data_IF_164881476847
#
_entry.id   IF_164881476847
#
_cell.length_a   1.000
_cell.length_b   1.000
_cell.length_c   1.000
_cell.angle_alpha   90.00
_cell.angle_beta   90.00
_cell.angle_gamma   90.00
#
_symmetry.space_group_name_H-M   'P 1'
#
loop_
_entity.id
_entity.type
_entity.pdbx_description
1 polymer ?
#
# COMPACT_ATOMS: atom_id res chain seq x y z
N UNK A 1 15.71 -0.17 -9.03
CA UNK A 1 14.20 0.11 -9.13
C UNK A 1 13.32 0.89 -7.61
N UNK A 2 12.58 1.83 -8.24
CA UNK A 2 11.72 2.12 -6.79
C UNK A 2 10.88 1.30 -6.28
N UNK A 3 11.00 1.46 -4.84
CA UNK A 3 9.71 0.72 -4.10
C UNK A 3 9.29 1.76 -3.37
N UNK A 4 7.76 1.53 -3.48
CA UNK A 4 6.39 1.93 -2.89
C UNK A 4 6.43 1.40 -0.76
N UNK A 5 5.97 1.60 -0.14
CA UNK A 5 5.31 1.41 1.35
C UNK A 5 4.16 2.48 0.97
N UNK A 6 2.88 1.95 1.35
CA UNK A 6 1.87 3.12 2.43
C UNK A 6 2.67 3.40 3.45
N UNK A 7 2.12 4.74 3.98
CA UNK A 7 2.52 5.60 5.21
C UNK A 7 1.12 5.77 5.96
N UNK A 8 -0.30 5.44 5.49
CA UNK A 8 -1.67 5.71 5.95
C UNK A 8 -2.76 4.92 5.14
N UNK A 9 -3.44 4.56 5.75
CA UNK A 9 -4.57 3.84 5.10
C UNK A 9 -5.39 4.58 4.08
N UNK A 10 -5.33 4.04 2.87
CA UNK A 10 -6.15 4.82 1.87
C UNK A 10 -7.39 4.67 1.96
N UNK A 11 -8.47 5.78 1.64
CA UNK A 11 -9.74 5.49 1.66
C UNK A 11 -10.21 4.99 -0.10
N UNK A 12 -10.38 3.85 -0.35
CA UNK A 12 -10.04 3.38 -1.83
C UNK A 12 -11.36 4.26 -2.56
N UNK A 13 -11.10 4.75 -3.50
CA UNK A 13 -12.67 4.78 -4.44
C UNK A 13 -13.14 3.31 -5.30
N UNK A 14 -14.23 3.81 -5.27
CA UNK A 14 -15.19 2.46 -5.63
C UNK A 14 -14.65 2.00 -6.93
N UNK A 15 -14.19 2.43 -7.65
CA UNK A 15 -13.14 1.81 -9.13
C UNK A 15 -11.73 0.99 -8.69
N UNK A 16 -11.15 1.13 -7.27
CA UNK A 16 -10.26 0.34 -6.43
C UNK A 16 -10.89 -0.47 -5.78
N UNK A 17 -12.01 -1.06 -5.70
CA UNK A 17 -12.89 -1.77 -4.81
C UNK A 17 -12.81 -3.38 -5.00
N UNK A 18 -11.96 -3.47 -5.76
CA UNK A 18 -11.58 -5.16 -6.63
C UNK A 18 -10.66 -6.07 -5.21
N UNK A 19 -10.96 -6.93 -5.65
CA UNK A 19 -9.98 -8.15 -4.69
C UNK A 19 -8.68 -7.73 -4.44
N UNK A 20 -8.15 -7.85 -6.16
CA UNK A 20 -6.79 -7.39 -6.51
C UNK A 20 -6.00 -6.07 -5.76
N UNK A 21 -7.15 -4.96 -5.66
CA UNK A 21 -6.55 -4.10 -4.97
C UNK A 21 -6.17 -3.91 -3.88
N UNK A 22 -7.21 -4.20 -2.94
CA UNK A 22 -7.18 -4.70 -1.68
C UNK A 22 -5.78 -5.12 -1.55
N UNK A 23 -6.06 -6.79 -2.05
CA UNK A 23 -4.40 -7.08 -1.99
C UNK A 23 -3.25 -6.20 -1.80
N UNK A 24 -3.25 -5.30 -3.29
CA UNK A 24 -2.24 -4.41 -3.69
C UNK A 24 -2.21 -3.50 -2.37
N UNK A 25 -3.16 -3.01 -1.73
CA UNK A 25 -3.12 -1.99 -0.72
C UNK A 25 -2.15 -2.47 0.54
N UNK A 26 -2.75 -4.00 0.66
CA UNK A 26 -2.54 -4.62 1.75
C UNK A 26 -0.76 -5.28 1.63
N UNK A 27 -0.52 -5.23 0.64
CA UNK A 27 1.33 -5.65 0.18
C UNK A 27 1.56 -4.43 0.26
N UNK A 28 1.61 -3.18 -0.19
CA UNK A 28 2.10 -1.96 0.42
C UNK A 28 2.52 -1.56 1.72
N UNK A 29 1.53 -1.87 2.39
CA UNK A 29 1.20 -1.50 3.64
C UNK A 29 2.18 -2.22 4.50
N UNK A 30 2.37 -3.86 4.13
CA UNK A 30 3.31 -4.78 5.13
C UNK A 30 4.78 -4.35 4.74
N UNK A 31 4.96 -3.78 3.00
CA UNK A 31 6.62 -3.97 2.74
C UNK A 31 6.58 -2.97 1.49
N UNK A 32 8.00 -2.29 1.62
CA UNK A 32 8.37 -1.88 0.42
C UNK A 32 8.59 -3.04 -0.62
N UNK A 33 7.57 -2.54 -1.98
CA UNK A 33 7.25 -3.28 -2.82
C UNK A 33 7.23 -2.77 -4.48
N UNK A 34 7.90 -3.07 -5.54
CA UNK A 34 7.49 -2.51 -6.34
C UNK A 34 6.39 -2.66 -7.47
N UNK A 35 6.52 -2.21 -8.61
CA UNK A 35 4.99 -2.11 -9.02
C UNK A 35 5.26 -3.61 -10.19
N UNK A 36 6.36 -4.16 -10.41
CA UNK A 36 6.00 -5.30 -11.14
C UNK A 36 6.15 -6.41 -9.81
N UNK A 37 6.91 -6.67 -8.67
CA UNK A 37 5.73 -7.51 -7.63
C UNK A 37 4.73 -7.60 -7.38
N UNK A 38 4.00 -6.65 -7.16
CA UNK A 38 2.62 -6.58 -6.77
C UNK A 38 2.22 -6.73 -8.14
N UNK A 39 2.16 -6.31 -9.37
CA UNK A 39 1.48 -7.18 -10.46
C UNK A 39 1.57 -8.79 -10.30
N UNK A 40 2.31 -9.40 -10.47
CA UNK A 40 3.03 -10.29 -9.93
C UNK A 40 1.94 -11.30 -8.73
N UNK A 41 2.26 -10.92 -7.90
CA UNK A 41 1.60 -11.12 -6.51
C UNK A 41 0.14 -11.15 -6.53
N UNK A 42 -0.50 -10.12 -6.70
CA UNK A 42 -1.39 -9.68 -6.45
C UNK A 42 -2.93 -9.98 -7.99
N UNK A 43 -1.68 -9.92 -9.14
CA UNK A 43 -2.61 -10.58 -9.97
C UNK A 43 -3.46 -9.43 -10.86
N UNK A 44 -2.84 -8.14 -10.54
CA UNK A 44 -3.24 -6.49 -10.91
C UNK A 44 -2.91 -5.89 -12.07
N UNK A 45 -3.27 -5.69 -13.29
CA UNK A 45 -2.55 -5.15 -14.28
C UNK A 45 -1.69 -3.95 -13.89
N UNK A 46 -0.65 -3.67 -14.47
CA UNK A 46 0.69 -2.79 -13.68
C UNK A 46 -0.17 -1.52 -14.02
N UNK A 47 -0.48 -1.34 -15.09
CA UNK A 47 -1.38 0.19 -14.91
C UNK A 47 -2.42 0.66 -14.17
N UNK A 48 -3.11 -0.44 -13.76
CA UNK A 48 -4.32 0.02 -12.31
C UNK A 48 -3.24 -0.29 -11.41
N UNK A 49 -2.52 -0.92 -10.92
CA UNK A 49 -0.81 -0.44 -9.67
C UNK A 49 -0.39 0.74 -9.98
N UNK A 50 -0.14 1.00 -11.24
CA UNK A 50 0.62 2.64 -11.80
C UNK A 50 -0.28 3.81 -11.00
N UNK A 51 -1.59 3.40 -11.38
CA UNK A 51 -2.91 4.38 -11.42
C UNK A 51 -3.03 4.08 -10.24
N UNK A 52 -2.92 3.49 -8.78
CA UNK A 52 -3.05 3.56 -7.51
C UNK A 52 -1.82 4.54 -6.94
N UNK A 53 -0.73 3.43 -7.66
CA UNK A 53 0.42 4.54 -6.90
C UNK A 53 0.46 5.67 -6.90
N UNK A 54 0.41 6.63 -8.02
CA UNK A 54 0.21 7.83 -8.55
C UNK A 54 -0.72 8.90 -7.32
N UNK A 55 -1.95 7.85 -7.65
CA UNK A 55 -2.76 8.68 -6.85
C UNK A 55 -2.56 8.60 -5.18
N UNK A 56 -2.29 7.66 -4.45
CA UNK A 56 -1.65 7.82 -3.55
C UNK A 56 -0.45 8.43 -3.14
N UNK A 57 0.23 8.33 -4.07
CA UNK A 57 1.38 10.06 -4.22
C UNK A 57 0.87 11.08 -4.19
N UNK A 58 0.01 11.24 -4.85
CA UNK A 58 -0.92 12.73 -4.79
C UNK A 58 -1.19 13.18 -3.65
N UNK A 59 -1.95 11.90 -3.06
CA UNK A 59 -2.56 12.05 -1.21
C UNK A 59 -1.12 11.56 -0.46
N UNK A 60 0.12 11.83 -1.08
CA UNK A 60 1.03 12.20 0.60
C UNK A 60 1.19 10.74 0.95
N UNK A 61 0.40 9.61 0.46
CA UNK A 61 0.12 8.39 1.46
C UNK A 61 1.41 7.23 0.88
N UNK A 62 2.49 7.65 0.12
CA UNK A 62 3.16 6.99 -0.33
C UNK A 62 4.79 7.36 0.42
N UNK A 63 5.18 6.05 0.86
CA UNK A 63 6.82 6.93 0.83
C UNK A 63 7.58 6.05 -0.10
N UNK A 64 8.37 6.75 -0.88
CA UNK A 64 9.08 6.27 -2.36
C UNK A 64 10.44 5.92 -1.96
N UNK A 65 11.14 5.01 -1.84
CA UNK A 65 12.22 4.53 -1.66
C UNK A 65 12.84 3.90 -2.93
N UNK A 66 14.46 4.67 -3.12
CA UNK A 66 15.00 3.93 -4.17
C UNK A 66 15.65 3.08 -3.62
N UNK A 67 15.58 1.55 -3.93
CA UNK A 67 16.32 0.56 -3.69
C UNK A 67 17.90 0.43 -3.30
N UNK A 68 18.60 0.34 -2.44
CA UNK A 68 19.92 0.01 -2.43
C UNK A 68 19.59 -1.18 -2.29
N UNK A 69 20.30 -2.48 -3.38
CA UNK A 69 20.33 -3.82 -3.35
C UNK A 69 20.60 -4.19 -1.52
N UNK A 70 19.62 -5.16 -1.26
CA UNK A 70 19.39 -5.85 -0.04
C UNK A 70 19.52 -5.26 1.36
N UNK A 71 18.25 -5.09 2.08
CA UNK A 71 18.05 -5.74 3.29
C UNK A 71 16.83 -5.80 3.62
N UNK A 72 17.19 -7.38 4.22
CA UNK A 72 15.44 -7.96 4.64
C UNK A 72 15.33 -7.19 6.15
N UNK A 73 14.03 -6.64 6.36
CA UNK A 73 13.74 -6.05 7.03
C UNK A 73 12.47 -6.13 7.54
N UNK A 74 11.76 -7.38 8.36
CA UNK A 74 11.19 -8.36 8.45
C UNK A 74 11.39 -8.00 9.87
N UNK A 75 10.51 -6.97 10.40
CA UNK A 75 10.72 -6.96 12.16
C UNK A 75 10.21 -5.17 12.06
N UNK A 76 9.84 -4.09 11.63
CA UNK A 76 9.52 -2.71 12.16
C UNK A 76 8.11 -2.27 12.38
N UNK A 77 7.40 -3.61 12.52
CA UNK A 77 5.75 -3.32 12.60
C UNK A 77 5.30 -2.66 14.01
N UNK A 78 5.97 -3.05 14.99
CA UNK A 78 5.72 -1.62 16.55
C UNK A 78 5.78 -0.16 16.56
N UNK A 79 6.13 0.41 15.94
CA UNK A 79 6.85 1.37 16.39
C UNK A 79 6.22 2.46 15.70
N UNK A 80 5.25 2.68 15.04
CA UNK A 80 4.81 3.96 13.91
C UNK A 80 3.55 3.97 13.47
N UNK A 81 2.78 3.21 14.07
CA UNK A 81 1.02 3.59 14.08
C UNK A 81 0.59 4.64 15.47
N UNK A 82 0.43 6.39 15.39
CA UNK A 82 0.09 6.89 16.39
C UNK A 82 -1.38 5.90 16.92
N UNK A 83 -1.67 5.85 17.88
CA UNK A 83 -2.78 5.15 17.87
C UNK A 83 -3.78 6.11 18.60
N UNK A 84 -4.09 7.06 17.52
CA UNK A 84 -5.16 7.63 16.89
C UNK A 84 -6.24 7.88 15.98
N UNK A 85 -6.13 6.56 15.27
CA UNK A 85 -6.63 7.00 13.85
C UNK A 85 -7.71 4.95 14.16
N UNK A 86 -7.63 5.14 15.57
CA UNK A 86 -8.73 3.99 16.06
C UNK A 86 -9.85 4.52 16.72
N UNK A 87 -10.26 5.41 16.11
CA UNK A 87 -11.61 6.35 16.84
C UNK A 87 -12.57 6.76 15.37
N UNK A 88 -13.10 6.35 14.72
CA UNK A 88 -14.35 6.33 13.69
C UNK A 88 -14.17 5.10 13.11
N UNK A 89 -15.15 4.29 12.66
CA UNK A 89 -15.55 3.59 11.36
C UNK A 89 -15.27 2.13 11.53
N UNK A 90 -15.11 1.49 12.65
CA UNK A 90 -16.56 0.42 13.31
C UNK A 90 -17.85 0.82 12.29
N UNK A 91 -18.26 0.65 11.32
CA UNK A 91 -19.60 0.62 11.21
C UNK A 91 -19.91 -0.68 9.95
N UNK A 92 -20.82 -1.09 10.45
CA UNK A 92 -21.67 -2.30 9.61
C UNK A 92 -20.81 -3.23 8.50
N UNK A 93 -20.40 -3.79 8.96
CA UNK A 93 -20.33 -5.57 8.03
C UNK A 93 -21.38 -6.33 8.71
N UNK A 94 -22.38 -6.05 8.42
CA UNK A 94 -24.07 -7.14 8.15
C UNK A 94 -24.00 -7.68 6.92
#
# INVERSE_FOLDING_TARGET
MKQYKLTAWPDLTPRFHTTAMRRVVSELSQRFVSVRDLSRSCGASARDIEELITKLEKDGMLMARAMPQAVSQAGAWRQWWPVAAVRGMVREWR
#
